data_IF_043962768339
#
_entry.id   IF_043962768339
#
_cell.length_a   1.000
_cell.length_b   1.000
_cell.length_c   1.000
_cell.angle_alpha   90.00
_cell.angle_beta   90.00
_cell.angle_gamma   90.00
#
_symmetry.space_group_name_H-M   'P 1'
#
loop_
_entity.id
_entity.type
_entity.pdbx_description
1 polymer ?
#
# COMPACT_ATOMS: atom_id res chain seq x y z
N UNK A 1 14.75 -1.46 24.87
CA UNK A 1 14.58 -1.88 26.10
C UNK A 1 13.32 -1.46 26.81
N UNK A 2 12.99 -0.50 27.19
CA UNK A 2 11.55 -0.15 27.85
C UNK A 2 10.36 -0.59 26.93
N UNK A 3 10.73 -0.73 25.62
CA UNK A 3 9.63 -0.87 24.36
C UNK A 3 9.08 -2.26 24.86
N UNK A 4 10.18 -3.16 24.67
CA UNK A 4 10.15 -4.96 25.19
C UNK A 4 9.59 -4.94 26.52
N UNK A 5 9.53 -3.98 27.42
CA UNK A 5 9.25 -4.24 28.95
C UNK A 5 7.46 -3.83 28.63
N UNK A 6 6.88 -2.61 27.82
CA UNK A 6 5.87 -2.16 27.75
C UNK A 6 5.14 -3.53 26.95
N UNK A 7 5.71 -3.57 25.91
CA UNK A 7 5.15 -4.60 25.49
C UNK A 7 4.61 -6.05 26.01
N UNK A 8 5.78 -6.17 26.82
CA UNK A 8 5.67 -7.59 27.06
C UNK A 8 4.57 -7.34 28.16
N UNK A 9 4.23 -6.14 29.13
CA UNK A 9 3.06 -5.76 29.67
C UNK A 9 1.49 -5.78 29.11
N UNK A 10 1.89 -5.23 27.86
CA UNK A 10 0.97 -5.24 27.16
C UNK A 10 0.34 -6.63 26.93
N UNK A 11 1.09 -7.59 26.35
CA UNK A 11 0.88 -8.52 26.23
C UNK A 11 0.19 -10.12 27.15
N UNK A 12 0.64 -9.30 28.49
CA UNK A 12 0.21 -9.98 29.79
C UNK A 12 -0.86 -9.82 30.01
N UNK A 13 -1.16 -8.30 29.46
CA UNK A 13 -2.87 -7.70 29.45
C UNK A 13 -3.64 -8.44 28.72
N UNK A 14 -3.49 -8.60 27.09
CA UNK A 14 -3.93 -9.21 26.27
C UNK A 14 -5.11 -10.52 26.67
N UNK A 15 -3.64 -11.44 27.84
CA UNK A 15 -4.61 -12.63 28.01
C UNK A 15 -5.66 -13.04 29.22
N UNK A 16 -6.31 -11.50 29.34
CA UNK A 16 -7.41 -11.03 29.72
C UNK A 16 -8.30 -10.55 28.67
N UNK A 17 -7.78 -9.71 27.71
CA UNK A 17 -8.81 -9.44 27.12
C UNK A 17 -8.82 -9.58 25.67
N UNK A 18 -8.25 -9.95 25.01
CA UNK A 18 -7.90 -10.86 23.34
C UNK A 18 -8.96 -11.44 23.00
N UNK A 19 -10.44 -11.69 23.65
CA UNK A 19 -11.55 -12.08 22.97
C UNK A 19 -11.91 -11.02 22.83
N UNK A 20 -11.73 -9.60 23.76
CA UNK A 20 -12.77 -8.61 23.86
C UNK A 20 -12.35 -7.03 22.74
N UNK A 21 -11.11 -7.43 22.74
CA UNK A 21 -9.89 -6.85 21.94
C UNK A 21 -10.55 -7.35 20.22
N UNK A 22 -11.72 -6.95 19.85
CA UNK A 22 -12.17 -7.38 19.24
C UNK A 22 -11.07 -8.08 17.76
N UNK A 23 -11.71 -9.10 17.45
CA UNK A 23 -11.06 -8.98 15.35
C UNK A 23 -11.09 -7.96 15.17
N UNK A 24 -11.53 -6.84 15.31
CA UNK A 24 -11.55 -5.35 14.29
C UNK A 24 -9.92 -4.59 14.64
N UNK A 25 -10.28 -4.70 15.95
CA UNK A 25 -8.33 -3.94 16.14
C UNK A 25 -7.30 -4.78 15.69
N UNK A 26 -7.77 -6.38 15.33
CA UNK A 26 -6.79 -6.90 15.18
C UNK A 26 -6.72 -6.89 13.50
N UNK A 27 -7.90 -6.93 12.86
CA UNK A 27 -7.66 -6.15 11.41
C UNK A 27 -6.95 -5.04 10.68
N UNK A 28 -7.43 -4.06 11.89
CA UNK A 28 -7.08 -2.65 11.48
C UNK A 28 -5.19 -2.83 11.35
N UNK A 29 -4.67 -3.60 12.49
CA UNK A 29 -3.25 -3.55 12.77
C UNK A 29 -2.87 -4.52 11.41
N UNK A 30 -3.45 -4.91 10.65
CA UNK A 30 -2.91 -5.63 9.66
C UNK A 30 -3.09 -5.03 8.45
N UNK A 31 -4.04 -4.36 8.32
CA UNK A 31 -3.84 -3.06 7.09
C UNK A 31 -2.75 -1.90 7.57
N UNK A 32 -2.56 -1.49 8.81
CA UNK A 32 -1.22 -0.84 9.07
C UNK A 32 -0.09 -1.78 8.33
N UNK A 33 -0.16 -2.79 8.99
CA UNK A 33 1.23 -3.57 8.38
C UNK A 33 1.57 -3.90 6.79
N UNK A 34 0.44 -3.82 6.19
CA UNK A 34 0.32 -4.39 4.88
C UNK A 34 0.75 -2.73 4.06
N UNK A 35 -0.06 -1.58 4.52
CA UNK A 35 -0.15 -0.52 4.15
C UNK A 35 1.39 0.00 4.48
N UNK A 36 2.44 -0.20 5.32
CA UNK A 36 3.86 -0.06 5.64
C UNK A 36 4.40 -1.06 4.75
N UNK A 37 4.03 -2.04 4.11
CA UNK A 37 4.65 -2.83 3.16
C UNK A 37 4.62 -2.75 2.19
N UNK A 38 3.59 -2.19 1.49
CA UNK A 38 3.28 -1.46 -0.14
C UNK A 38 4.21 -0.42 -0.13
N UNK A 39 4.13 0.69 0.49
CA UNK A 39 5.11 1.89 0.59
C UNK A 39 6.58 1.44 0.41
N UNK A 40 6.82 0.44 1.15
CA UNK A 40 8.18 0.07 0.94
C UNK A 40 8.41 -0.75 -0.48
N UNK A 41 7.64 -0.91 -0.95
CA UNK A 41 7.72 -1.62 -1.88
C UNK A 41 6.90 -0.90 -3.43
N UNK A 42 7.00 0.57 -3.13
CA UNK A 42 6.30 1.16 -4.12
C UNK A 42 7.19 0.89 -5.66
N UNK A 43 8.43 0.81 -5.64
CA UNK A 43 8.97 0.29 -7.19
C UNK A 43 8.77 -0.99 -7.51
N UNK A 44 8.21 -2.37 -6.92
CA UNK A 44 7.93 -3.19 -7.35
C UNK A 44 6.17 -3.69 -8.13
N UNK A 45 6.16 -4.54 -9.06
CA UNK A 45 4.61 -4.94 -9.08
C UNK A 45 4.50 -6.37 -8.28
N UNK A 46 3.42 -6.21 -7.34
CA UNK A 46 3.83 -7.28 -6.85
C UNK A 46 1.61 -8.04 -6.97
N UNK A 47 1.78 -8.89 -7.12
CA UNK A 47 0.34 -9.73 -6.84
C UNK A 47 -0.45 -9.57 -5.66
N UNK A 48 -1.74 -9.79 -5.25
CA UNK A 48 -2.20 -10.25 -3.58
C UNK A 48 -1.57 -11.18 -3.45
N UNK A 49 -1.28 -12.10 -4.34
CA UNK A 49 -0.70 -13.50 -3.32
C UNK A 49 0.73 -13.25 -2.54
N UNK A 50 1.57 -12.72 -3.43
CA UNK A 50 2.92 -12.24 -2.84
C UNK A 50 2.67 -11.48 -1.85
N UNK A 51 1.82 -10.52 -1.78
CA UNK A 51 1.85 -9.09 -0.67
C UNK A 51 0.83 -9.74 0.68
N UNK A 52 0.17 -11.23 0.83
CA UNK A 52 -0.60 -12.31 1.50
C UNK A 52 0.65 -12.41 2.15
N UNK A 53 1.42 -13.51 1.39
CA UNK A 53 2.38 -14.29 1.72
C UNK A 53 3.21 -13.78 2.61
N UNK A 54 4.04 -12.44 1.95
CA UNK A 54 4.91 -11.51 2.51
C UNK A 54 4.36 -11.13 4.09
N UNK A 55 3.06 -10.97 4.32
CA UNK A 55 2.44 -10.52 5.33
C UNK A 55 1.79 -11.16 6.47
N UNK A 56 2.21 -13.00 5.83
CA UNK A 56 1.62 -14.12 6.87
C UNK A 56 -0.25 -14.07 6.85
N UNK A 57 -0.87 -13.71 5.74
CA UNK A 57 -1.90 -14.35 5.60
C UNK A 57 -2.19 -14.76 4.39
N UNK A 58 -3.19 -15.08 3.94
CA UNK A 58 -4.06 -15.98 3.02
C UNK A 58 -4.65 -14.54 1.72
N UNK A 59 -4.27 -14.76 0.59
CA UNK A 59 -4.99 -13.89 -0.35
C UNK A 59 -6.38 -13.48 0.13
N UNK A 60 -7.44 -14.28 0.03
CA UNK A 60 -8.55 -14.51 0.51
C UNK A 60 -9.00 -13.19 1.98
N UNK A 61 -8.38 -13.95 3.01
CA UNK A 61 -8.01 -13.48 4.19
C UNK A 61 -7.75 -11.38 3.80
N UNK A 62 -6.56 -11.68 3.45
CA UNK A 62 -6.32 -9.98 3.44
C UNK A 62 -7.09 -9.18 2.24
N UNK A 63 -7.48 -9.81 1.73
CA UNK A 63 -9.08 -9.15 0.45
C UNK A 63 -9.77 -8.79 1.12
N UNK A 64 -10.56 -10.03 1.92
CA UNK A 64 -11.37 -8.86 2.98
C UNK A 64 -11.23 -8.19 3.53
N UNK A 65 -10.03 -8.37 4.69
CA UNK A 65 -9.80 -7.68 5.75
C UNK A 65 -9.40 -6.12 4.91
N UNK A 66 -8.59 -6.36 3.97
CA UNK A 66 -8.35 -4.62 3.25
C UNK A 66 -9.79 -3.88 2.68
N UNK A 67 -10.85 -4.93 2.23
CA UNK A 67 -12.06 -4.25 1.78
C UNK A 67 -12.48 -3.68 3.02
N UNK A 68 -12.61 -4.00 3.64
CA UNK A 68 -13.83 -4.04 4.69
C UNK A 68 -13.25 -2.93 5.92
N UNK A 69 -11.73 -2.69 6.20
CA UNK A 69 -11.43 -1.78 6.90
C UNK A 69 -10.73 -0.29 5.47
N UNK A 70 -10.41 -0.98 4.47
CA UNK A 70 -10.28 0.63 3.80
C UNK A 70 -11.43 1.23 2.70
N UNK A 71 -12.65 0.24 2.55
CA UNK A 71 -13.21 0.19 1.41
C UNK A 71 -12.57 0.02 0.33
N UNK A 72 -11.35 -0.26 -0.23
CA UNK A 72 -10.54 -0.33 -1.73
C UNK A 72 -9.92 -1.88 -1.37
N UNK A 73 -9.68 -2.19 -2.91
CA UNK A 73 -9.12 -3.35 -2.50
C UNK A 73 -7.60 -3.70 -2.22
N UNK A 74 -6.51 -4.35 -2.29
CA UNK A 74 -5.56 -4.08 -1.88
C UNK A 74 -4.35 -3.56 -3.08
N UNK A 75 -4.72 -4.03 -4.19
CA UNK A 75 -4.38 -3.77 -5.46
C UNK A 75 -4.53 -2.39 -5.59
N UNK A 76 -5.96 -1.69 -5.43
CA UNK A 76 -6.67 -0.72 -6.28
C UNK A 76 -5.13 0.45 -4.70
N UNK A 77 -5.33 0.09 -3.68
CA UNK A 77 -4.29 0.93 -2.47
C UNK A 77 -3.17 1.21 -3.03
N UNK A 78 -2.36 -0.13 -3.61
CA UNK A 78 -1.36 0.02 -3.85
C UNK A 78 -1.13 0.79 -5.40
N UNK A 79 -1.94 0.76 -6.40
CA UNK A 79 -1.94 1.92 -7.20
C UNK A 79 -1.94 2.70 -7.00
N UNK A 80 -3.17 3.05 -6.24
CA UNK A 80 -3.34 4.84 -5.49
C UNK A 80 -1.77 5.47 -4.97
N UNK A 81 -1.02 4.65 -4.41
CA UNK A 81 0.37 5.58 -3.57
C UNK A 81 1.52 5.15 -4.55
N UNK A 82 0.82 4.23 -5.79
CA UNK A 82 1.81 4.58 -6.72
C UNK A 82 1.69 5.65 -7.81
N UNK A 83 0.80 6.09 -7.83
CA UNK A 83 0.08 7.15 -8.68
C UNK A 83 0.48 8.76 -7.65
N UNK A 84 0.06 8.94 -6.32
CA UNK A 84 0.53 9.71 -5.54
C UNK A 84 1.94 10.06 -5.77
N UNK A 85 3.05 9.19 -5.60
CA UNK A 85 4.29 9.05 -5.74
C UNK A 85 5.20 9.35 -6.74
N UNK A 86 4.19 9.02 -8.17
CA UNK A 86 4.27 9.59 -9.73
C UNK A 86 4.37 10.73 -9.38
N UNK A 87 2.88 11.59 -8.80
CA UNK A 87 2.88 13.22 -8.82
C UNK A 87 4.04 13.44 -8.29
N UNK A 88 4.47 12.99 -7.14
CA UNK A 88 5.42 14.02 -6.62
C UNK A 88 7.05 14.10 -7.30
N UNK A 89 7.21 12.45 -7.69
CA UNK A 89 8.06 12.65 -9.12
C UNK A 89 8.68 14.00 -10.33
N UNK A 90 6.89 13.92 -10.50
CA UNK A 90 6.56 14.47 -12.04
C UNK A 90 6.59 16.36 -11.46
N UNK A 91 6.51 16.48 -10.30
CA UNK A 91 6.11 17.80 -9.71
C UNK A 91 7.86 18.54 -9.49
N UNK A 92 8.47 17.39 -9.22
CA UNK A 92 10.00 17.47 -8.79
C UNK A 92 10.63 18.11 -10.42
N UNK A 93 10.49 17.29 -11.20
CA UNK A 93 10.89 17.69 -13.14
C UNK A 93 12.15 17.16 -13.32
N UNK A 94 12.75 16.04 -12.05
CA UNK A 94 14.11 15.74 -12.88
C UNK A 94 13.80 14.80 -13.22
N UNK A 95 12.67 13.85 -13.45
CA UNK A 95 12.91 12.25 -14.35
C UNK A 95 11.85 12.91 -15.50
N UNK A 96 12.30 11.91 -16.11
CA UNK A 96 11.50 11.50 -17.72
C UNK A 96 9.91 10.60 -16.77
N UNK A 97 9.10 10.99 -17.79
CA UNK A 97 7.83 10.14 -17.98
C UNK A 97 8.58 8.41 -17.88
N UNK A 98 9.48 7.98 -18.91
CA UNK A 98 9.70 6.82 -19.12
C UNK A 98 10.37 6.44 -17.56
N UNK A 99 11.13 7.04 -17.13
CA UNK A 99 11.79 7.12 -15.74
C UNK A 99 10.80 6.49 -14.63
N UNK A 100 10.03 7.56 -14.31
CA UNK A 100 8.83 7.84 -13.70
C UNK A 100 8.15 6.60 -13.62
N UNK A 101 7.45 5.85 -14.47
CA UNK A 101 6.75 4.44 -14.95
C UNK A 101 7.45 3.74 -14.28
N UNK A 102 9.46 3.82 -14.37
CA UNK A 102 10.14 2.10 -14.06
C UNK A 102 10.19 2.78 -12.88
N UNK A 103 10.08 3.76 -12.17
CA UNK A 103 10.07 3.93 -10.28
C UNK A 103 9.61 3.53 -9.58
N UNK A 104 8.39 3.37 -10.68
CA UNK A 104 6.89 2.85 -9.39
C UNK A 104 6.35 1.27 -10.11
N UNK A 105 7.68 1.00 -10.63
CA UNK A 105 7.23 -0.52 -11.39
C UNK A 105 6.76 -1.21 -12.14
N UNK A 106 6.49 0.08 -13.64
CA UNK A 106 5.49 0.04 -14.38
C UNK A 106 7.21 -0.10 -15.79
N UNK A 107 6.87 -1.55 -15.96
CA UNK A 107 7.79 -1.91 -17.26
C UNK A 107 7.61 -0.82 -18.68
N UNK A 108 6.23 -0.96 -19.09
CA UNK A 108 5.34 -0.27 -19.91
C UNK A 108 5.06 1.36 -19.99
N UNK A 109 6.21 2.41 -20.36
CA UNK A 109 5.23 4.03 -19.92
C UNK A 109 3.83 4.15 -20.23
N UNK A 110 3.89 3.71 -21.57
CA UNK A 110 2.28 3.77 -22.14
C UNK A 110 1.40 2.90 -21.00
N UNK A 111 1.46 1.91 -20.36
CA UNK A 111 0.62 1.17 -19.89
C UNK A 111 0.36 2.14 -18.67
N UNK A 112 1.50 2.65 -18.02
CA UNK A 112 1.41 3.25 -17.20
C UNK A 112 0.98 5.07 -17.45
N UNK A 113 0.73 5.82 -18.30
CA UNK A 113 0.77 6.88 -18.61
C UNK A 113 -0.87 6.51 -19.12
N UNK A 114 -1.78 5.78 -19.37
CA UNK A 114 -3.20 5.47 -19.64
C UNK A 114 -3.57 5.22 -18.24
N UNK A 115 -2.73 4.09 -17.10
CA UNK A 115 -3.15 4.03 -15.95
C UNK A 115 -3.18 5.70 -15.12
N UNK A 116 -1.99 5.93 -15.05
CA UNK A 116 -2.32 7.54 -14.24
C UNK A 116 -3.73 8.51 -14.71
N UNK A 117 -3.38 8.62 -16.26
CA UNK A 117 -4.70 8.79 -16.90
C UNK A 117 -6.18 8.73 -16.67
N UNK A 118 -6.46 7.23 -16.33
CA UNK A 118 -7.38 7.08 -15.70
C UNK A 118 -8.03 7.26 -14.13
N UNK A 119 -7.00 7.47 -13.16
CA UNK A 119 -6.62 7.77 -11.66
C UNK A 119 -6.72 9.24 -11.85
N UNK A 120 -6.29 9.84 -12.13
CA UNK A 120 -6.08 11.50 -11.94
C UNK A 120 -7.09 12.36 -13.21
N UNK A 121 -7.10 11.79 -14.06
CA UNK A 121 -8.13 12.59 -15.38
C UNK A 121 -6.96 13.58 -15.96
N UNK A 122 -5.70 13.50 -16.18
CA UNK A 122 -5.13 13.88 -16.63
C UNK A 122 -3.61 13.15 -17.41
N UNK A 123 -2.97 13.01 -18.45
CA UNK A 123 -2.14 12.34 -18.44
C UNK A 123 -0.86 12.94 -17.33
N UNK A 124 0.65 12.38 -17.39
CA UNK A 124 1.78 12.40 -16.55
C UNK A 124 2.14 13.82 -17.20
N UNK A 125 2.29 13.59 -18.19
CA UNK A 125 2.76 14.83 -19.12
C UNK A 125 1.92 16.18 -18.92
N UNK A 126 0.31 15.91 -19.37
CA UNK A 126 -0.57 17.38 -18.46
C UNK A 126 -0.33 17.76 -17.53
N UNK A 127 -0.41 16.68 -16.65
CA UNK A 127 -0.43 16.83 -15.27
C UNK A 127 0.92 18.08 -14.68
N UNK A 128 2.12 17.38 -15.41
CA UNK A 128 3.40 18.17 -15.48
C UNK A 128 3.47 19.72 -15.53
N UNK A 129 2.43 20.14 -16.44
CA UNK A 129 2.23 21.03 -17.31
C UNK A 129 1.30 21.57 -16.72
N UNK A 130 0.87 21.60 -15.29
CA UNK A 130 -0.36 22.23 -14.95
C UNK A 130 0.56 23.72 -14.27
#
# INVERSE_FOLDING_TARGET
VLMSMYQRRIEETKGYRIHSFSKKTREKRVVIQVKKYLKGNIGKLLSVDTIAADNGYSAAQLQRIFKNECGLSVIDYFINIKIEYAKLLINEGQCTITEIALNVGYNNPNYFSRLFKKKVGLSPSEYGNL
#
